data_IF_609720853774
#
_entry.id   IF_609720853774
#
_cell.length_a   1.000
_cell.length_b   1.000
_cell.length_c   1.000
_cell.angle_alpha   90.00
_cell.angle_beta   90.00
_cell.angle_gamma   90.00
#
_symmetry.space_group_name_H-M   'P 1'
#
loop_
_entity.id
_entity.type
_entity.pdbx_description
1 polymer ?
#
# COMPACT_ATOMS: atom_id res chain seq x y z
N UNK A 1 19.44 8.51 14.36
CA UNK A 1 19.25 8.73 13.58
C UNK A 1 16.98 8.37 13.84
N UNK A 2 16.40 8.17 13.79
CA UNK A 2 14.82 7.50 13.83
C UNK A 2 15.04 6.46 12.69
N UNK A 3 14.58 5.15 13.28
CA UNK A 3 14.59 4.04 12.39
C UNK A 3 13.21 3.85 11.80
N UNK A 4 12.81 3.66 10.94
CA UNK A 4 12.18 3.53 9.83
C UNK A 4 11.35 2.02 9.63
N UNK A 5 10.13 2.43 10.51
CA UNK A 5 9.16 0.76 10.80
C UNK A 5 8.55 0.56 9.30
N UNK A 6 8.31 -0.58 9.04
CA UNK A 6 7.71 -1.06 7.85
C UNK A 6 7.08 -2.24 8.69
N UNK A 7 5.66 -2.46 8.53
CA UNK A 7 4.88 -3.40 8.34
C UNK A 7 4.05 -3.97 7.22
N UNK A 8 4.27 -4.95 6.61
CA UNK A 8 4.04 -5.59 5.40
C UNK A 8 2.78 -6.45 5.97
N UNK A 9 1.73 -6.35 5.64
CA UNK A 9 0.19 -7.15 5.89
C UNK A 9 -0.01 -8.06 4.83
N UNK A 10 -0.24 -9.47 4.31
CA UNK A 10 -1.10 -10.13 4.28
C UNK A 10 -1.90 -10.82 4.84
N UNK A 11 -3.03 -10.57 5.24
CA UNK A 11 -4.09 -10.85 6.64
C UNK A 11 -4.61 -12.06 5.66
N UNK A 12 -4.86 -13.20 6.80
CA UNK A 12 -5.51 -14.21 6.03
C UNK A 12 -6.64 -14.79 7.15
N UNK A 13 -7.41 -15.29 6.68
CA UNK A 13 -8.48 -16.45 7.50
C UNK A 13 -7.90 -17.42 7.43
N UNK A 14 -7.84 -17.60 9.15
CA UNK A 14 -8.12 -18.97 9.65
C UNK A 14 -9.28 -19.66 10.26
N UNK A 15 -10.03 -19.80 8.92
CA UNK A 15 -11.07 -20.58 8.74
C UNK A 15 -10.40 -22.36 8.49
N UNK A 16 -11.33 -23.04 9.48
CA UNK A 16 -11.17 -24.68 9.49
C UNK A 16 -11.44 -24.94 8.47
N UNK A 17 -10.24 -25.75 7.72
CA UNK A 17 -10.48 -26.65 6.70
C UNK A 17 -9.57 -26.02 5.66
N UNK A 18 -9.38 -24.26 5.62
CA UNK A 18 -8.74 -23.39 4.23
C UNK A 18 -7.50 -23.21 5.11
N UNK A 19 -6.29 -24.18 4.12
CA UNK A 19 -4.66 -24.28 4.95
C UNK A 19 -4.86 -22.67 3.69
N UNK A 20 -4.31 -22.08 4.49
CA UNK A 20 -3.28 -20.92 3.79
C UNK A 20 -2.39 -20.54 4.06
N UNK A 21 -1.27 -22.14 4.06
CA UNK A 21 -0.02 -22.20 4.37
C UNK A 21 0.82 -21.84 3.41
N UNK A 22 -0.01 -20.80 2.31
CA UNK A 22 1.15 -20.50 1.44
C UNK A 22 2.13 -19.15 1.95
N UNK A 23 3.39 -19.26 1.19
CA UNK A 23 4.49 -18.12 1.32
C UNK A 23 3.46 -16.43 1.21
N UNK A 24 3.55 -15.90 1.61
CA UNK A 24 3.09 -14.60 1.35
C UNK A 24 4.08 -13.80 0.21
N UNK A 25 4.16 -14.13 -1.66
CA UNK A 25 5.69 -14.04 -2.05
C UNK A 25 5.28 -12.90 -2.29
N UNK A 26 4.25 -11.86 -2.74
CA UNK A 26 4.08 -10.65 -3.20
C UNK A 26 4.63 -9.38 -2.27
N UNK A 27 4.25 -9.78 -0.85
CA UNK A 27 5.02 -8.73 0.26
C UNK A 27 6.61 -9.18 0.86
N UNK A 28 6.82 -10.64 0.79
CA UNK A 28 8.06 -11.02 0.59
C UNK A 28 8.95 -10.23 -0.77
N UNK A 29 8.48 -10.27 -1.60
CA UNK A 29 9.53 -9.65 -2.59
C UNK A 29 9.59 -7.61 -2.41
N UNK A 30 8.24 -7.51 -2.20
CA UNK A 30 8.41 -5.80 -1.58
C UNK A 30 9.51 -5.50 -0.64
N UNK A 31 9.37 -6.35 0.33
CA UNK A 31 10.21 -6.13 1.79
C UNK A 31 11.49 -6.70 1.73
N UNK A 32 11.33 -7.63 0.60
CA UNK A 32 13.62 -7.75 0.20
C UNK A 32 13.63 -6.77 -0.77
N UNK A 33 13.11 -6.51 -1.93
CA UNK A 33 13.39 -5.09 -2.55
C UNK A 33 13.88 -3.90 -1.92
N UNK A 34 13.11 -3.72 -1.22
CA UNK A 34 13.06 -2.18 -0.41
C UNK A 34 14.31 -2.35 0.38
N UNK A 35 14.57 -3.62 1.07
CA UNK A 35 15.93 -3.57 1.39
C UNK A 35 16.84 -3.81 1.39
N UNK A 36 16.72 -4.15 -0.18
CA UNK A 36 18.45 -4.00 -1.10
C UNK A 36 18.48 -2.61 -1.63
N UNK A 37 17.68 -1.65 -1.63
CA UNK A 37 17.43 -0.62 -2.52
C UNK A 37 17.43 0.68 -1.72
N UNK A 38 17.32 0.57 -0.54
CA UNK A 38 17.08 1.59 0.25
C UNK A 38 18.50 1.33 1.63
N UNK A 39 19.47 2.07 1.66
CA UNK A 39 21.10 1.73 2.28
C UNK A 39 20.90 2.90 3.22
N UNK A 40 20.18 4.13 2.70
CA UNK A 40 20.30 5.24 3.28
C UNK A 40 19.71 5.43 4.80
N UNK A 41 18.76 4.69 4.93
CA UNK A 41 17.96 4.99 6.52
C UNK A 41 18.07 3.50 6.51
N UNK A 42 18.12 3.53 8.18
CA UNK A 42 17.97 2.26 9.06
C UNK A 42 16.57 2.03 9.40
N UNK A 43 16.35 0.52 8.79
CA UNK A 43 14.62 0.36 8.17
C UNK A 43 14.88 -0.94 9.64
N UNK A 44 13.49 -1.17 10.20
CA UNK A 44 12.81 -2.61 10.32
C UNK A 44 11.77 -2.78 10.25
N UNK A 45 11.81 -3.74 9.71
CA UNK A 45 10.46 -4.25 8.59
C UNK A 45 9.83 -5.61 9.06
N UNK A 46 8.86 -5.77 9.55
CA UNK A 46 8.22 -6.92 9.84
C UNK A 46 7.10 -7.28 8.41
N UNK A 47 7.03 -8.62 8.52
CA UNK A 47 5.89 -9.22 7.67
C UNK A 47 5.28 -9.90 8.47
N UNK A 48 4.06 -9.51 8.34
CA UNK A 48 2.72 -10.66 9.08
C UNK A 48 1.78 -11.07 8.17
N UNK A 49 1.01 -11.80 8.78
CA UNK A 49 -0.06 -12.82 7.89
C UNK A 49 -1.41 -12.61 8.90
N UNK A 50 -1.09 -12.84 10.57
CA UNK A 50 -2.14 -12.99 11.18
C UNK A 50 -2.43 -11.59 11.60
N UNK A 51 -4.08 -11.51 11.32
CA UNK A 51 -4.60 -10.56 11.99
C UNK A 51 -4.17 -9.77 13.45
N UNK A 52 -4.75 -10.97 14.43
CA UNK A 52 -4.21 -10.38 15.68
C UNK A 52 -2.85 -10.07 16.14
N UNK A 53 -1.94 -10.23 15.38
CA UNK A 53 -0.54 -10.03 15.83
C UNK A 53 -0.40 -8.70 14.87
N UNK A 54 -1.39 -8.52 13.74
CA UNK A 54 -0.71 -7.25 12.92
C UNK A 54 -1.66 -6.13 13.70
N UNK A 55 -2.43 -6.11 14.35
CA UNK A 55 -3.25 -5.69 15.30
C UNK A 55 -2.93 -5.10 16.58
N UNK A 56 -2.04 -5.95 17.10
CA UNK A 56 -0.98 -6.17 18.48
C UNK A 56 -0.05 -5.37 18.18
N UNK A 57 0.72 -5.36 16.60
CA UNK A 57 1.80 -4.74 16.08
C UNK A 57 1.64 -3.40 16.41
N UNK A 58 0.38 -3.06 15.64
CA UNK A 58 -0.27 -1.50 15.57
C UNK A 58 -0.20 -0.49 16.44
N UNK A 59 -0.81 -1.40 17.59
CA UNK A 59 -0.74 -0.77 18.73
C UNK A 59 0.45 -0.57 19.80
N UNK A 60 1.54 -1.89 19.88
CA UNK A 60 2.26 -1.69 20.55
C UNK A 60 4.28 -1.26 19.61
N UNK A 61 4.05 -1.28 18.73
CA UNK A 61 5.09 -1.00 17.50
C UNK A 61 4.93 -0.03 16.93
N UNK A 62 3.86 0.59 16.58
CA UNK A 62 3.69 1.85 16.20
C UNK A 62 3.94 1.64 14.58
N UNK A 63 3.89 1.46 13.55
CA UNK A 63 4.74 1.22 12.38
C UNK A 63 4.62 2.74 11.60
N UNK A 64 5.45 3.19 10.95
CA UNK A 64 5.63 4.32 10.24
C UNK A 64 5.28 4.17 9.00
N UNK A 65 4.78 3.19 8.76
CA UNK A 65 4.60 2.58 7.12
C UNK A 65 3.85 1.30 7.36
N UNK A 66 2.79 1.32 7.07
CA UNK A 66 1.80 0.22 6.69
C UNK A 66 1.41 -0.19 5.34
N UNK A 67 1.72 -1.74 4.49
CA UNK A 67 1.28 -2.03 3.18
C UNK A 67 0.40 -2.84 3.53
N UNK A 68 -0.70 -3.10 2.83
CA UNK A 68 -1.20 -4.40 3.17
C UNK A 68 -1.56 -4.99 1.66
N UNK A 69 -1.21 -6.22 1.22
CA UNK A 69 -2.09 -6.89 0.29
C UNK A 69 -3.15 -6.80 0.26
N UNK A 70 -3.86 -6.90 -0.96
CA UNK A 70 -5.90 -6.34 -1.36
C UNK A 70 -6.54 -7.00 -2.40
N UNK A 71 -6.61 -8.67 -1.82
CA UNK A 71 -7.42 -9.29 -2.47
C UNK A 71 -8.84 -9.20 -2.07
N UNK A 72 -9.54 -10.46 -3.38
CA UNK A 72 -10.91 -10.07 -2.59
C UNK A 72 -11.29 -10.54 -1.49
N UNK A 73 -10.78 -11.57 -0.73
CA UNK A 73 -10.71 -12.14 -0.01
C UNK A 73 -10.49 -11.41 1.58
N UNK A 74 -9.45 -10.39 1.72
CA UNK A 74 -8.92 -9.83 2.41
C UNK A 74 -9.13 -8.11 2.62
N UNK A 75 -9.64 -7.66 1.48
CA UNK A 75 -9.88 -6.19 1.16
C UNK A 75 -10.59 -5.56 2.28
N UNK A 76 -11.34 -6.03 3.01
CA UNK A 76 -12.26 -5.61 3.83
C UNK A 76 -11.05 -5.30 5.49
N UNK A 77 -10.48 -6.12 5.48
CA UNK A 77 -9.40 -6.09 6.79
C UNK A 77 -7.97 -5.55 6.63
N UNK A 78 -7.71 -5.64 5.11
CA UNK A 78 -6.81 -4.73 4.67
C UNK A 78 -7.12 -2.89 5.08
N UNK A 79 -8.24 -2.78 4.74
CA UNK A 79 -9.35 -1.18 4.95
C UNK A 79 -9.07 -1.36 6.30
N UNK A 80 -9.57 -2.17 7.36
CA UNK A 80 -9.53 -1.94 8.62
C UNK A 80 -8.40 -1.88 9.38
N UNK A 81 -6.89 -2.30 8.72
CA UNK A 81 -5.89 -2.50 9.71
C UNK A 81 -5.19 -0.89 9.03
N UNK A 82 -5.69 -0.19 7.78
CA UNK A 82 -5.18 1.07 7.87
C UNK A 82 -5.90 1.97 8.43
N UNK A 83 -6.98 1.45 8.50
CA UNK A 83 -7.81 2.76 9.75
C UNK A 83 -7.81 2.51 11.12
N UNK A 84 -7.26 1.19 11.55
CA UNK A 84 -6.83 1.17 13.03
C UNK A 84 -5.36 2.25 13.15
N UNK A 85 -4.83 1.48 11.87
CA UNK A 85 -2.60 2.58 12.02
C UNK A 85 -2.93 4.07 11.85
N UNK A 86 -4.00 4.50 11.34
CA UNK A 86 -4.34 5.89 11.21
C UNK A 86 -5.30 6.76 12.49
N UNK A 87 -5.90 5.89 13.22
CA UNK A 87 -6.27 6.30 14.64
C UNK A 87 -5.38 6.09 15.52
N UNK A 88 -4.15 5.11 15.57
CA UNK A 88 -3.08 5.49 16.42
C UNK A 88 -1.75 6.42 15.90
N UNK A 89 -1.97 6.58 15.12
CA UNK A 89 -0.90 7.62 14.63
C UNK A 89 -1.33 8.25 12.99
N UNK A 90 -2.16 9.30 12.77
CA UNK A 90 -2.69 10.18 11.10
C UNK A 90 -1.48 9.96 10.78
N UNK A 91 -0.15 10.19 10.69
CA UNK A 91 0.95 10.21 9.81
C UNK A 91 1.67 9.15 9.50
N UNK A 92 0.83 7.79 9.66
CA UNK A 92 1.01 6.31 9.33
C UNK A 92 0.76 6.70 7.97
N UNK A 93 1.97 6.20 7.43
CA UNK A 93 1.69 5.92 5.53
C UNK A 93 0.79 4.69 5.16
N UNK A 94 -0.21 4.83 5.01
CA UNK A 94 -1.06 3.53 4.46
C UNK A 94 -1.21 3.27 2.87
N UNK A 95 -0.46 1.85 2.49
CA UNK A 95 -0.27 1.76 0.85
C UNK A 95 -0.74 0.35 0.91
N UNK A 96 -1.96 0.28 0.03
CA UNK A 96 -2.60 -0.97 0.05
C UNK A 96 -2.16 -1.65 -2.12
N UNK A 97 -2.12 -2.81 -1.97
CA UNK A 97 -1.91 -3.33 -4.08
C UNK A 97 -1.88 -4.71 -3.76
N UNK A 98 -2.61 -4.94 -4.69
CA UNK A 98 -3.04 -6.33 -5.24
C UNK A 98 -4.29 -6.23 -6.01
N UNK A 99 -4.96 -7.70 -6.37
CA UNK A 99 -5.89 -7.51 -7.68
C UNK A 99 -7.30 -6.95 -7.15
N UNK A 100 -7.46 -6.81 -6.18
CA UNK A 100 -8.67 -6.67 -5.94
C UNK A 100 -9.22 -4.61 -6.25
N UNK A 101 -8.23 -4.19 -7.36
CA UNK A 101 -8.84 -2.67 -7.68
C UNK A 101 -9.74 -3.02 -9.35
N UNK A 102 -10.61 -1.57 -8.98
CA UNK A 102 -11.64 -1.32 -9.94
C UNK A 102 -10.65 -1.44 -11.54
N UNK A 103 -9.83 -0.74 -11.68
CA UNK A 103 -8.98 -1.22 -13.03
C UNK A 103 -8.29 -2.50 -13.57
N UNK A 104 -8.47 -3.52 -12.42
CA UNK A 104 -8.24 -5.10 -12.93
C UNK A 104 -6.67 -5.32 -13.04
N UNK A 105 -6.58 -6.55 -13.38
CA UNK A 105 -5.55 -6.74 -13.63
C UNK A 105 -4.47 -6.65 -14.64
N UNK A 106 -5.41 -6.47 -15.48
CA UNK A 106 -4.63 -6.69 -17.01
C UNK A 106 -4.46 -5.36 -17.33
N UNK A 107 -3.31 -4.83 -17.42
CA UNK A 107 -2.79 -3.42 -17.81
C UNK A 107 -2.43 -3.39 -19.07
N UNK A 108 -2.09 -4.51 -19.66
CA UNK A 108 -2.12 -4.43 -21.29
C UNK A 108 -3.44 -4.19 -22.03
N UNK A 109 -4.79 -4.38 -21.60
CA UNK A 109 -5.80 -4.32 -21.92
C UNK A 109 -6.20 -2.78 -22.08
N UNK A 110 -5.75 -1.87 -21.10
CA UNK A 110 -6.53 -0.50 -20.77
C UNK A 110 -6.15 0.22 -22.26
N UNK A 111 -5.41 -0.20 -22.86
CA UNK A 111 -5.11 1.20 -24.21
C UNK A 111 -6.28 1.14 -25.01
N UNK A 112 -7.17 0.15 -24.96
CA UNK A 112 -8.70 0.07 -26.07
C UNK A 112 -9.86 0.84 -25.17
N UNK A 113 -9.80 0.65 -23.59
CA UNK A 113 -11.30 1.04 -23.00
C UNK A 113 -11.17 2.06 -22.15
N UNK A 114 -12.22 2.62 -22.54
CA UNK A 114 -13.00 4.66 -22.24
C UNK A 114 -12.11 5.08 -20.87
N UNK A 115 -11.07 5.30 -20.85
CA UNK A 115 -10.11 5.72 -19.04
C UNK A 115 -10.52 6.33 -18.49
N UNK A 116 -12.17 7.55 -18.76
CA UNK A 116 -12.90 8.12 -17.67
C UNK A 116 -13.42 7.05 -17.18
N UNK A 117 -14.21 6.03 -17.43
CA UNK A 117 -15.16 5.31 -16.61
C UNK A 117 -14.03 4.51 -16.18
N UNK A 118 -12.78 3.70 -16.17
CA UNK A 118 -11.90 3.36 -15.48
C UNK A 118 -11.62 4.10 -13.84
N UNK A 119 -10.97 5.39 -14.39
CA UNK A 119 -10.91 6.37 -13.57
C UNK A 119 -11.86 6.58 -12.50
N UNK A 120 -13.22 6.69 -12.82
CA UNK A 120 -14.34 6.72 -11.96
C UNK A 120 -14.14 6.46 -10.99
N UNK A 121 -14.05 4.41 -11.76
CA UNK A 121 -14.06 3.31 -10.44
C UNK A 121 -12.78 3.67 -9.54
N UNK A 122 -12.15 3.55 -10.26
CA UNK A 122 -10.85 3.37 -8.95
C UNK A 122 -10.96 4.82 -8.12
N UNK A 123 -11.22 6.12 -8.28
CA UNK A 123 -11.43 6.82 -7.75
C UNK A 123 -12.23 7.05 -6.56
N UNK A 124 -13.88 6.34 -7.06
CA UNK A 124 -14.66 6.08 -5.73
C UNK A 124 -14.27 4.45 -5.10
N UNK A 125 -13.38 3.80 -5.23
CA UNK A 125 -12.85 2.91 -4.45
C UNK A 125 -11.69 3.45 -3.50
N UNK A 126 -11.43 4.50 -4.07
CA UNK A 126 -10.55 5.17 -2.70
C UNK A 126 -11.01 5.68 -1.98
N UNK A 127 -12.05 6.72 -2.35
CA UNK A 127 -12.87 7.47 -2.06
C UNK A 127 -13.75 6.56 -0.87
N UNK A 128 -13.46 5.54 -1.16
CA UNK A 128 -14.47 4.49 0.05
C UNK A 128 -13.74 4.10 0.78
N UNK A 129 -12.54 4.61 1.13
CA UNK A 129 -11.19 4.06 1.91
C UNK A 129 -10.72 5.03 2.54
N UNK A 130 -10.95 5.91 2.92
CA UNK A 130 -10.15 7.40 3.44
C UNK A 130 -9.27 7.06 4.04
N UNK A 131 -8.74 5.68 4.91
CA UNK A 131 -7.61 5.71 5.64
C UNK A 131 -6.78 5.08 4.66
N UNK A 132 -6.67 4.78 3.50
CA UNK A 132 -5.54 4.33 2.64
C UNK A 132 -4.98 5.65 2.12
N UNK A 133 -3.46 5.46 1.80
CA UNK A 133 -3.36 6.90 1.07
C UNK A 133 -2.40 6.82 -0.74
N UNK A 134 -1.93 5.36 -0.69
CA UNK A 134 -1.68 5.00 -1.71
C UNK A 134 -2.67 3.48 -2.40
N UNK A 135 -2.74 3.43 -3.36
CA UNK A 135 -2.76 2.03 -4.17
C UNK A 135 -1.69 2.00 -5.16
N UNK A 136 -0.96 1.04 -4.74
CA UNK A 136 0.03 0.42 -5.54
C UNK A 136 0.03 -0.52 -6.43
N UNK A 137 -0.60 0.44 -7.71
CA UNK A 137 -0.91 -0.56 -9.24
C UNK A 137 -0.03 -1.05 -9.64
N UNK A 138 0.05 -2.32 -10.49
CA UNK A 138 1.40 -3.12 -11.50
C UNK A 138 2.00 -3.61 -10.34
N UNK A 139 3.56 -3.18 -10.79
CA UNK A 139 4.74 -3.66 -10.30
C UNK A 139 4.61 -3.40 -8.75
N UNK A 140 4.00 -3.75 -7.53
CA UNK A 140 4.26 -3.31 -6.55
C UNK A 140 5.65 -3.12 -5.38
N UNK A 141 6.43 -3.63 -5.77
CA UNK A 141 7.98 -3.49 -5.62
C UNK A 141 8.17 -2.11 -6.11
N UNK A 142 8.41 -1.74 -7.43
CA UNK A 142 8.73 -0.25 -7.90
C UNK A 142 8.19 0.73 -7.44
N UNK A 143 6.48 0.29 -7.17
CA UNK A 143 5.60 1.43 -7.06
C UNK A 143 5.94 1.46 -5.49
N UNK A 144 5.95 0.84 -4.39
CA UNK A 144 6.20 0.37 -3.11
C UNK A 144 7.76 1.63 -2.74
N UNK A 145 8.08 0.80 -3.44
CA UNK A 145 9.73 2.18 -3.32
C UNK A 145 10.30 3.25 -3.72
N UNK A 146 9.35 3.87 -4.59
CA UNK A 146 8.93 5.14 -5.36
C UNK A 146 7.98 5.76 -4.69
N UNK A 147 7.30 5.60 -3.69
CA UNK A 147 6.52 6.00 -3.14
C UNK A 147 7.04 6.52 -1.34
N UNK A 148 8.04 5.22 -0.90
CA UNK A 148 8.60 4.99 0.11
C UNK A 148 10.04 6.18 0.16
N UNK A 149 10.62 5.81 -1.27
CA UNK A 149 11.64 6.99 -1.33
C UNK A 149 10.87 8.87 -1.33
N UNK A 150 10.12 8.39 -1.82
CA UNK A 150 9.74 10.32 -1.41
C UNK A 150 8.92 10.54 -0.38
N UNK A 151 8.43 9.19 0.64
CA UNK A 151 8.49 9.87 2.34
C UNK A 151 9.38 10.10 3.04
N UNK A 152 10.16 9.44 3.01
CA UNK A 152 11.89 9.65 3.36
C UNK A 152 12.45 11.14 3.08
N UNK A 153 11.99 11.73 1.44
CA UNK A 153 12.21 12.58 1.34
C UNK A 153 11.86 13.85 1.43
N UNK A 154 10.47 13.73 1.77
CA UNK A 154 9.17 14.31 2.51
C UNK A 154 9.30 14.38 4.13
N UNK A 155 10.55 14.04 4.97
CA UNK A 155 10.66 13.97 5.98
C UNK A 155 9.39 13.37 7.02
N UNK A 156 9.49 11.83 6.38
CA UNK A 156 8.38 10.82 6.85
C UNK A 156 6.65 11.68 7.48
N UNK A 157 6.41 12.56 6.00
CA UNK A 157 5.28 13.57 6.27
C UNK A 157 4.14 13.09 5.39
N UNK A 158 3.10 12.07 5.71
CA UNK A 158 2.51 11.88 4.63
C UNK A 158 1.20 12.96 4.12
N UNK A 159 1.07 14.15 4.73
CA UNK A 159 0.58 15.18 3.95
C UNK A 159 1.56 15.97 3.04
N UNK A 160 3.35 16.12 3.11
CA UNK A 160 3.75 16.57 1.92
C UNK A 160 4.03 15.84 0.93
N UNK A 161 4.06 14.40 1.14
CA UNK A 161 4.32 12.90 0.44
C UNK A 161 3.13 13.53 -0.89
N UNK A 162 1.62 13.83 0.00
CA UNK A 162 0.54 13.88 -1.01
C UNK A 162 0.86 14.88 -1.54
N UNK A 163 1.45 16.09 -1.43
CA UNK A 163 1.18 17.25 -2.03
C UNK A 163 2.36 17.04 -3.55
N UNK A 164 3.53 16.14 -3.07
CA UNK A 164 4.30 16.36 -3.80
C UNK A 164 4.28 15.20 -5.19
N UNK A 165 3.49 13.89 -4.96
CA UNK A 165 3.26 12.68 -5.87
C UNK A 165 2.12 13.18 -6.74
N UNK A 166 1.01 14.31 -6.39
CA UNK A 166 0.01 14.71 -7.05
C UNK A 166 0.83 15.11 -8.41
N UNK A 167 2.02 15.53 -8.67
CA UNK A 167 2.86 16.29 -10.04
C UNK A 167 3.44 15.00 -10.52
N UNK A 168 4.16 13.83 -10.02
CA UNK A 168 5.05 12.75 -10.51
C UNK A 168 4.07 11.85 -11.28
N UNK A 169 3.65 12.11 -12.74
CA UNK A 169 3.53 11.01 -13.34
C UNK A 169 4.52 10.02 -13.56
N UNK A 170 4.17 8.92 -13.24
CA UNK A 170 5.04 7.54 -13.27
C UNK A 170 4.96 6.70 -14.69
N UNK A 171 5.60 7.23 -15.57
CA UNK A 171 5.43 7.44 -17.00
C UNK A 171 5.60 5.72 -17.38
N UNK A 172 6.73 4.73 -16.81
CA UNK A 172 6.88 3.16 -17.37
C UNK A 172 6.99 2.54 -15.92
N UNK A 173 6.00 2.57 -14.91
CA UNK A 173 5.85 1.88 -13.67
C UNK A 173 4.57 1.29 -12.83
N UNK A 174 3.29 2.02 -13.83
CA UNK A 174 1.86 2.33 -13.00
C UNK A 174 1.50 3.06 -12.67
N UNK A 175 0.29 3.25 -12.36
CA UNK A 175 -0.31 4.36 -12.06
C UNK A 175 -0.33 4.40 -10.40
N UNK A 176 0.04 5.00 -9.73
CA UNK A 176 0.08 5.72 -8.36
C UNK A 176 -1.65 6.39 -7.88
N UNK A 177 -2.19 5.92 -6.85
CA UNK A 177 -3.51 7.08 -6.96
C UNK A 177 -3.29 7.60 -5.38
N UNK A 178 -3.43 9.06 -5.68
CA UNK A 178 -2.93 9.51 -4.31
C UNK A 178 -4.64 9.30 -3.50
N UNK A 179 -4.74 9.90 -2.48
CA UNK A 179 -6.16 9.82 -1.63
C UNK A 179 -5.65 12.15 -1.20
N UNK A 180 -6.62 12.44 -1.86
CA UNK A 180 -6.88 13.73 -1.71
C UNK A 180 -8.12 13.75 -2.96
N UNK A 181 -8.36 12.63 -3.40
CA UNK A 181 -9.48 12.35 -4.27
C UNK A 181 -9.11 13.24 -5.89
N UNK A 182 -8.16 13.20 -6.48
CA UNK A 182 -7.54 13.49 -7.47
C UNK A 182 -6.57 12.38 -8.37
N UNK A 183 -7.13 11.50 -9.08
CA UNK A 183 -6.14 10.57 -9.81
C UNK A 183 -4.94 11.60 -10.53
N UNK A 184 -4.00 10.95 -10.31
CA UNK A 184 -2.99 11.63 -10.76
C UNK A 184 -2.80 10.54 -12.56
N UNK A 185 -3.19 11.77 -13.50
CA UNK A 185 -2.92 11.54 -14.75
C UNK A 185 -1.18 11.17 -14.98
N UNK A 186 -0.99 10.22 -15.80
CA UNK A 186 0.17 9.72 -16.48
C UNK A 186 0.56 11.17 -17.55
#
# INVERSE_FOLDING_TARGET
>A
MKKLKILLCDARHSTIGAHSNYVPLGIGFIGSYIKDQIKAVDMELILSIDPDEIFGLLKSWKPDVVGCSNYIWNSQISNLICSEAKKINTNTLCIIGGPEFPAGTGQRYIKNTNTNATYDKCFKYLLERPSVDYYAWCDGEIVFLEILQQFIKNNFSVENLIKVLKGLCMENTGKCFAWDGQVIEP
#
